data_IF_894603307918
#
_entry.id   IF_894603307918
#
_cell.length_a   1.000
_cell.length_b   1.000
_cell.length_c   1.000
_cell.angle_alpha   90.00
_cell.angle_beta   90.00
_cell.angle_gamma   90.00
#
_symmetry.space_group_name_H-M   'P 1'
#
loop_
_entity.id
_entity.type
_entity.pdbx_description
1 polymer ?
#
# COMPACT_ATOMS: atom_id res chain seq x y z
N UNK A 1 -10.19 -72.05 -26.80
CA UNK A 1 -9.41 -70.70 -26.55
C UNK A 1 -9.78 -70.72 -25.06
N UNK A 2 -8.47 -70.32 -24.27
CA UNK A 2 -8.58 -70.22 -22.80
C UNK A 2 -9.15 -68.40 -22.72
N UNK A 3 -9.85 -68.44 -21.22
CA UNK A 3 -10.39 -67.12 -20.75
C UNK A 3 -9.48 -65.85 -20.70
N UNK A 4 -9.86 -64.55 -20.90
CA UNK A 4 -8.66 -63.62 -19.78
C UNK A 4 -10.09 -62.50 -19.77
N UNK A 5 -10.53 -62.22 -18.90
CA UNK A 5 -11.15 -61.36 -18.26
C UNK A 5 -9.87 -60.41 -17.93
N UNK A 6 -10.29 -58.67 -17.67
CA UNK A 6 -9.72 -57.85 -17.03
C UNK A 6 -9.86 -57.78 -15.50
N UNK A 7 -8.86 -57.72 -14.51
CA UNK A 7 -9.42 -57.51 -13.50
C UNK A 7 -9.75 -56.18 -12.75
N UNK A 8 -10.80 -55.68 -11.89
CA UNK A 8 -11.12 -55.02 -11.01
C UNK A 8 -9.92 -54.49 -10.16
N UNK A 9 -9.64 -53.51 -10.46
CA UNK A 9 -9.30 -52.62 -9.15
C UNK A 9 -10.25 -51.65 -8.52
N UNK A 10 -11.08 -52.15 -7.19
CA UNK A 10 -11.65 -51.40 -6.59
C UNK A 10 -10.59 -50.69 -5.29
N UNK A 11 -11.40 -49.66 -4.79
CA UNK A 11 -11.03 -48.62 -4.15
C UNK A 11 -10.04 -47.99 -3.78
N UNK A 12 -10.41 -46.38 -3.44
CA UNK A 12 -10.02 -45.33 -2.07
C UNK A 12 -8.72 -45.15 -2.62
N UNK A 13 -8.31 -44.10 -2.70
CA UNK A 13 -7.78 -42.55 -2.51
C UNK A 13 -8.38 -41.68 -2.65
N UNK A 14 -8.76 -40.91 -1.33
CA UNK A 14 -9.87 -39.81 -0.83
C UNK A 14 -9.58 -38.47 -1.74
N UNK A 15 -10.76 -37.65 -1.33
CA UNK A 15 -10.73 -35.92 -2.01
C UNK A 15 -9.21 -35.51 -1.33
N UNK A 16 -8.00 -35.16 -2.03
CA UNK A 16 -7.01 -34.66 -1.69
C UNK A 16 -7.75 -33.74 -1.64
N UNK A 17 -7.57 -33.13 0.06
CA UNK A 17 -7.62 -31.89 1.07
C UNK A 17 -7.18 -30.64 0.19
N UNK A 18 -7.26 -29.49 0.23
CA UNK A 18 -6.44 -28.32 0.07
C UNK A 18 -6.52 -27.33 -1.09
N UNK A 19 -7.46 -27.19 -1.69
CA UNK A 19 -8.20 -25.70 -2.68
C UNK A 19 -7.82 -24.78 -1.12
N UNK A 20 -7.07 -24.22 -0.58
CA UNK A 20 -7.05 -23.26 0.01
C UNK A 20 -5.79 -21.97 -1.01
N UNK A 21 -5.93 -22.08 -2.17
CA UNK A 21 -5.27 -21.20 -3.65
C UNK A 21 -5.61 -19.61 -3.91
N UNK A 22 -7.24 -19.88 -3.84
CA UNK A 22 -8.20 -18.81 -4.02
C UNK A 22 -8.56 -17.77 -3.18
N UNK A 23 -8.10 -17.79 -1.43
CA UNK A 23 -7.94 -16.72 -0.56
C UNK A 23 -7.06 -15.81 -0.64
N UNK A 24 -6.00 -15.97 -1.27
CA UNK A 24 -5.07 -14.79 -0.97
C UNK A 24 -4.97 -14.23 -2.12
N UNK A 25 -5.12 -13.66 -3.32
CA UNK A 25 -5.37 -13.04 -4.44
C UNK A 25 -6.24 -11.84 -4.14
N UNK A 26 -7.24 -12.05 -3.63
CA UNK A 26 -8.17 -11.05 -3.22
C UNK A 26 -8.02 -9.65 -2.53
N UNK A 27 -6.94 -9.80 -0.92
CA UNK A 27 -6.54 -9.31 -0.41
C UNK A 27 -5.31 -7.90 -0.70
N UNK A 28 -4.56 -8.59 -1.83
CA UNK A 28 -3.38 -7.48 -2.80
C UNK A 28 -4.16 -6.49 -3.42
N UNK A 29 -5.19 -6.90 -3.91
CA UNK A 29 -5.93 -6.14 -5.29
C UNK A 29 -7.08 -5.11 -4.18
N UNK A 30 -7.85 -6.07 -3.09
CA UNK A 30 -8.13 -4.77 -2.38
C UNK A 30 -7.48 -4.38 -1.59
N UNK A 31 -6.79 -3.80 -1.09
CA UNK A 31 -5.88 -2.80 -0.47
C UNK A 31 -5.52 -1.86 -1.45
N UNK A 32 -4.88 -2.24 -2.67
CA UNK A 32 -4.54 -1.05 -3.62
C UNK A 32 -6.16 -0.59 -4.42
N UNK A 33 -7.16 -1.00 -4.30
CA UNK A 33 -8.14 -0.47 -4.82
C UNK A 33 -8.65 0.71 -3.30
N UNK A 34 -8.66 0.50 -2.18
CA UNK A 34 -8.84 1.32 -1.22
C UNK A 34 -7.86 2.28 -0.90
N UNK A 35 -6.83 2.13 -1.16
CA UNK A 35 -5.70 3.26 -1.56
C UNK A 35 -5.94 4.18 -2.73
N UNK A 36 -6.10 3.65 -3.51
CA UNK A 36 -6.26 4.02 -4.44
C UNK A 36 -7.48 5.09 -4.45
N UNK A 37 -8.69 4.91 -3.61
CA UNK A 37 -9.67 5.66 -3.59
C UNK A 37 -9.36 6.93 -2.45
N UNK A 38 -8.45 6.48 -1.57
CA UNK A 38 -8.20 7.26 -0.57
C UNK A 38 -6.69 8.04 -1.35
N UNK A 39 -6.31 7.91 -2.22
CA UNK A 39 -5.59 9.10 -3.24
C UNK A 39 -6.55 10.03 -3.61
N UNK A 40 -7.22 9.35 -4.66
CA UNK A 40 -8.60 10.44 -5.48
C UNK A 40 -9.29 10.97 -4.35
N UNK A 41 -9.34 10.73 -2.90
CA UNK A 41 -9.70 11.69 -2.63
C UNK A 41 -9.16 12.62 -1.96
N UNK A 42 -7.72 12.80 -1.66
CA UNK A 42 -6.69 13.63 -1.11
C UNK A 42 -6.33 14.08 -2.31
N UNK A 43 -6.32 13.71 -3.44
CA UNK A 43 -6.29 14.45 -4.95
C UNK A 43 -7.70 15.84 -4.80
N UNK A 44 -8.65 15.45 -4.13
CA UNK A 44 -9.51 16.56 -4.39
C UNK A 44 -9.42 18.11 -3.14
N UNK A 45 -8.38 17.75 -2.16
CA UNK A 45 -8.18 18.27 -1.22
C UNK A 45 -6.97 19.19 -1.88
N UNK A 46 -7.90 20.20 -1.73
CA UNK A 46 -6.52 21.69 -2.49
C UNK A 46 -5.57 22.14 -1.71
N UNK A 47 -5.56 21.44 -0.36
CA UNK A 47 -4.40 21.71 0.68
C UNK A 47 -3.17 20.35 0.30
N UNK A 48 -3.57 19.61 0.08
CA UNK A 48 -2.82 18.69 -0.44
C UNK A 48 -2.11 18.64 -1.77
N UNK A 49 -3.11 18.98 -2.62
CA UNK A 49 -2.99 19.34 -4.03
C UNK A 49 -1.58 20.24 -4.36
N UNK A 50 -1.75 21.50 -3.53
CA UNK A 50 -0.65 22.70 -3.20
C UNK A 50 0.44 21.86 -2.81
N UNK A 51 0.84 21.08 -2.06
CA UNK A 51 1.55 20.70 -1.32
C UNK A 51 2.51 19.50 -2.39
N UNK A 52 1.58 18.70 -2.82
CA UNK A 52 1.85 17.81 -3.77
C UNK A 52 3.10 18.43 -5.27
N UNK A 53 2.29 19.74 -5.19
CA UNK A 53 2.67 20.47 -6.88
C UNK A 53 4.07 21.29 -5.65
N UNK A 54 3.93 21.38 -4.78
CA UNK A 54 5.47 21.70 -4.39
C UNK A 54 6.96 20.91 -4.02
N UNK A 55 6.27 19.64 -3.59
CA UNK A 55 6.92 18.37 -3.86
C UNK A 55 7.69 18.33 -5.27
N UNK A 56 6.77 17.94 -6.28
CA UNK A 56 6.88 18.03 -7.76
C UNK A 56 7.81 18.77 -7.99
N UNK A 57 7.48 20.28 -7.56
CA UNK A 57 8.60 20.95 -8.38
C UNK A 57 10.04 21.39 -7.32
N UNK A 58 10.09 20.07 -6.42
CA UNK A 58 11.47 20.57 -6.06
C UNK A 58 12.67 19.12 -6.72
N UNK A 59 13.76 19.89 -6.26
CA UNK A 59 15.24 20.03 -7.46
C UNK A 59 14.72 18.09 -7.15
N UNK A 60 15.00 17.87 -5.95
CA UNK A 60 15.16 16.20 -5.46
C UNK A 60 14.22 15.40 -6.56
N UNK A 61 12.95 15.89 -6.11
CA UNK A 61 11.84 15.24 -7.21
C UNK A 61 12.38 15.31 -8.55
N UNK A 62 12.29 16.46 -9.29
CA UNK A 62 12.60 16.22 -10.46
C UNK A 62 14.08 15.52 -10.83
N UNK A 63 15.08 15.56 -9.79
CA UNK A 63 16.07 14.59 -10.43
C UNK A 63 15.73 13.21 -10.35
N UNK A 64 14.95 12.66 -9.44
CA UNK A 64 14.57 11.16 -9.29
C UNK A 64 13.49 10.88 -10.66
N UNK A 65 12.99 12.00 -11.03
CA UNK A 65 11.97 11.58 -11.94
C UNK A 65 12.85 11.85 -13.28
N UNK A 66 14.14 12.65 -13.32
CA UNK A 66 14.55 12.28 -14.83
C UNK A 66 15.23 11.24 -14.57
N UNK A 67 15.44 10.49 -13.78
CA UNK A 67 16.55 9.34 -13.70
C UNK A 67 15.80 8.02 -13.79
N UNK A 68 14.24 8.14 -12.94
CA UNK A 68 12.89 7.29 -13.49
C UNK A 68 12.48 7.55 -14.90
N UNK A 69 12.63 8.27 -15.35
CA UNK A 69 12.51 8.63 -17.13
C UNK A 69 13.34 7.84 -17.90
N UNK A 70 14.54 7.70 -17.91
CA UNK A 70 15.62 7.27 -18.42
C UNK A 70 15.57 5.74 -18.23
N UNK A 71 14.72 5.14 -17.50
CA UNK A 71 15.19 3.94 -16.61
C UNK A 71 13.82 3.49 -18.32
N UNK A 72 14.46 2.33 -18.60
CA UNK A 72 13.63 1.55 -19.81
C UNK A 72 12.40 0.70 -19.45
N UNK A 73 11.89 -0.10 -18.56
CA UNK A 73 10.82 -0.15 -17.90
C UNK A 73 9.86 1.07 -18.02
N UNK A 74 10.13 2.41 -17.85
CA UNK A 74 9.48 3.81 -17.30
C UNK A 74 9.05 4.38 -18.75
N UNK A 75 10.25 4.28 -19.89
CA UNK A 75 9.86 4.54 -21.03
C UNK A 75 9.26 3.61 -21.99
N UNK A 76 8.71 2.52 -21.58
CA UNK A 76 7.88 0.75 -22.10
C UNK A 76 6.42 1.66 -21.27
N UNK A 77 6.83 2.00 -20.44
CA UNK A 77 5.22 2.36 -19.62
C UNK A 77 4.51 3.52 -20.45
N UNK A 78 5.34 4.52 -20.66
CA UNK A 78 5.26 5.85 -21.18
C UNK A 78 4.25 5.10 -22.74
N UNK A 79 5.17 4.84 -23.56
CA UNK A 79 4.86 4.10 -24.58
C UNK A 79 3.47 3.43 -24.65
N UNK A 80 3.16 2.65 -23.89
CA UNK A 80 2.00 1.95 -23.38
C UNK A 80 0.99 2.76 -23.21
N UNK A 81 1.11 3.82 -22.18
CA UNK A 81 0.16 4.54 -21.44
C UNK A 81 -0.41 5.70 -22.92
N UNK A 82 0.83 6.10 -23.68
CA UNK A 82 0.47 6.70 -24.70
C UNK A 82 -0.58 5.96 -26.08
N UNK A 83 0.13 4.79 -26.05
CA UNK A 83 -0.82 4.13 -27.04
C UNK A 83 -2.00 3.96 -26.56
N UNK A 84 -2.41 3.69 -25.18
CA UNK A 84 -3.39 3.69 -24.67
C UNK A 84 -4.83 5.13 -24.54
N UNK A 85 -3.85 6.02 -24.14
CA UNK A 85 -4.32 7.25 -24.62
C UNK A 85 -4.98 7.72 -25.70
N UNK A 86 -3.69 7.06 -26.92
CA UNK A 86 -4.44 7.30 -28.67
C UNK A 86 -5.62 6.77 -28.64
N UNK A 87 -6.05 5.94 -27.96
CA UNK A 87 -7.46 5.02 -28.08
C UNK A 87 -8.03 5.37 -27.58
N UNK A 88 -9.65 5.93 -27.60
CA UNK A 88 -10.36 6.73 -26.74
C UNK A 88 -11.21 5.18 -26.45
N UNK A 89 -10.95 4.21 -26.86
CA UNK A 89 -12.06 3.42 -26.17
C UNK A 89 -11.38 2.44 -25.42
N UNK A 90 -10.23 2.51 -25.57
CA UNK A 90 -9.32 1.78 -24.51
C UNK A 90 -9.42 2.66 -23.41
N UNK A 91 -9.10 4.36 -23.27
CA UNK A 91 -9.23 5.12 -22.75
C UNK A 91 -10.81 5.03 -21.56
N UNK A 92 -11.47 5.20 -22.20
CA UNK A 92 -12.95 4.54 -21.52
C UNK A 92 -12.87 3.14 -20.59
N UNK A 93 -12.91 2.17 -21.59
CA UNK A 93 -12.33 0.97 -20.78
C UNK A 93 -11.45 0.85 -19.27
N UNK A 94 -10.62 1.30 -19.29
CA UNK A 94 -9.64 1.86 -18.21
C UNK A 94 -10.08 3.02 -17.24
N UNK A 95 -11.12 3.79 -17.50
CA UNK A 95 -11.63 4.76 -17.21
C UNK A 95 -12.96 4.52 -16.07
N UNK A 96 -13.90 3.40 -17.05
CA UNK A 96 -14.55 2.70 -16.30
C UNK A 96 -14.23 1.60 -15.29
N UNK A 97 -12.76 0.52 -15.78
CA UNK A 97 -12.80 0.16 -14.57
C UNK A 97 -11.97 0.95 -13.07
N UNK A 98 -11.40 1.95 -13.56
CA UNK A 98 -11.04 3.12 -12.32
C UNK A 98 -12.27 3.02 -11.45
N UNK A 99 -13.37 3.71 -11.98
CA UNK A 99 -14.90 4.40 -11.68
C UNK A 99 -14.74 2.98 -10.56
N UNK A 100 -15.19 1.95 -11.18
CA UNK A 100 -15.62 0.59 -10.24
C UNK A 100 -14.50 0.35 -8.94
N UNK A 101 -13.31 0.63 -9.35
CA UNK A 101 -12.39 0.16 -8.34
C UNK A 101 -12.44 0.85 -7.41
N UNK A 102 -12.19 2.36 -7.50
CA UNK A 102 -12.56 3.75 -6.87
C UNK A 102 -13.86 3.66 -5.81
N UNK A 103 -15.01 3.19 -6.20
CA UNK A 103 -16.12 2.90 -6.00
C UNK A 103 -16.29 1.84 -5.07
N UNK A 104 -15.46 0.43 -5.11
CA UNK A 104 -14.98 -0.38 -4.40
C UNK A 104 -14.19 -0.21 -3.30
N UNK A 105 -13.12 0.57 -3.24
CA UNK A 105 -12.30 0.80 -2.43
C UNK A 105 -13.10 1.98 -1.43
N UNK A 106 -13.75 2.60 -1.83
CA UNK A 106 -14.76 3.86 -1.23
C UNK A 106 -15.55 3.23 -0.17
N UNK A 107 -15.98 1.84 -0.35
CA UNK A 107 -16.92 0.91 0.56
C UNK A 107 -15.86 0.14 1.35
N UNK A 108 -14.83 -0.11 1.09
CA UNK A 108 -13.63 -0.56 1.90
C UNK A 108 -13.25 0.21 3.00
N UNK A 109 -12.96 1.49 2.53
CA UNK A 109 -12.21 1.95 3.29
C UNK A 109 -13.46 2.50 4.52
N UNK A 110 -14.67 3.11 4.13
CA UNK A 110 -15.59 3.26 4.84
C UNK A 110 -15.63 2.21 5.99
N UNK A 111 -15.64 0.42 5.79
CA UNK A 111 -16.19 -0.35 6.54
C UNK A 111 -14.75 -0.75 7.36
N UNK A 112 -13.06 -0.42 6.82
CA UNK A 112 -12.08 -0.16 7.93
C UNK A 112 -12.28 1.02 8.54
N UNK A 113 -12.26 2.00 8.05
CA UNK A 113 -12.69 2.84 9.38
C UNK A 113 -13.51 2.89 11.03
N UNK A 114 -14.80 1.94 10.14
CA UNK A 114 -15.97 1.70 11.03
C UNK A 114 -14.92 0.85 12.00
N UNK A 115 -14.51 -0.14 11.56
CA UNK A 115 -14.18 -1.16 12.10
C UNK A 115 -12.47 -0.54 13.14
N UNK A 116 -12.16 0.31 12.47
CA UNK A 116 -10.50 0.97 13.46
C UNK A 116 -11.51 1.55 14.80
N UNK A 117 -12.44 2.51 14.73
CA UNK A 117 -13.44 3.18 15.35
C UNK A 117 -13.99 1.99 16.68
N UNK A 118 -14.79 0.63 16.18
CA UNK A 118 -14.98 -0.13 16.93
C UNK A 118 -13.61 -0.25 17.89
N UNK A 119 -12.67 -1.16 17.21
CA UNK A 119 -11.83 -1.03 17.94
C UNK A 119 -11.25 -0.22 18.86
N UNK A 120 -11.10 1.31 18.69
CA UNK A 120 -10.56 1.91 19.30
C UNK A 120 -11.58 2.47 20.27
N UNK A 121 -12.02 2.38 20.61
CA UNK A 121 -13.87 2.66 21.35
C UNK A 121 -13.67 1.21 22.03
N UNK A 122 -13.15 0.18 21.95
CA UNK A 122 -12.85 -0.87 23.01
C UNK A 122 -11.99 -1.04 23.98
N UNK A 123 -10.66 -0.05 23.32
CA UNK A 123 -9.19 -0.26 23.89
C UNK A 123 -9.50 1.01 24.77
N UNK A 124 -10.14 2.14 24.83
CA UNK A 124 -10.74 3.18 25.59
C UNK A 124 -11.23 2.78 27.03
N UNK A 125 -12.06 1.60 26.64
CA UNK A 125 -13.05 0.95 28.07
C UNK A 125 -11.98 0.41 28.68
N UNK A 126 -10.62 -0.47 28.12
CA UNK A 126 -9.79 -1.39 29.08
C UNK A 126 -8.85 -0.53 29.19
N UNK A 127 -8.44 0.81 29.52
CA UNK A 127 -7.64 1.41 30.03
C UNK A 127 -7.66 2.25 31.31
N UNK A 128 -8.80 2.10 31.78
CA UNK A 128 -9.74 3.26 32.43
C UNK A 128 -9.44 2.45 34.06
N UNK A 129 -8.62 0.96 34.26
CA UNK A 129 -8.37 0.57 35.21
C UNK A 129 -6.89 -0.24 35.22
N UNK A 130 -6.24 1.03 35.76
CA UNK A 130 -4.77 0.84 36.81
C UNK A 130 -4.75 2.00 37.80
N UNK A 131 -5.08 2.02 38.57
CA UNK A 131 -4.83 2.33 40.26
C UNK A 131 -3.67 3.55 39.94
N UNK A 132 -3.92 4.47 40.64
CA UNK A 132 -2.98 5.37 41.77
C UNK A 132 -2.31 4.49 42.31
N UNK A 133 -0.95 4.79 42.36
CA UNK A 133 -0.01 4.79 44.09
C UNK A 133 1.36 4.97 43.04
N UNK A 134 2.23 6.25 43.15
CA UNK A 134 3.21 5.91 43.74
C UNK A 134 3.65 7.30 43.48
N UNK A 135 3.69 8.55 44.97
CA UNK A 135 4.72 9.35 44.71
C UNK A 135 6.11 9.34 44.12
N UNK A 136 6.85 10.52 44.22
CA UNK A 136 8.31 11.24 44.39
C UNK A 136 9.53 10.56 44.07
N UNK A 137 10.28 10.90 43.27
CA UNK A 137 11.16 11.96 43.93
C UNK A 137 11.80 12.26 42.23
N UNK A 138 12.15 14.13 42.72
CA UNK A 138 13.46 14.66 42.46
C UNK A 138 13.74 14.86 40.62
N UNK A 139 13.72 16.32 40.02
CA UNK A 139 14.73 17.10 39.45
C UNK A 139 15.68 17.15 40.00
N UNK A 140 16.89 17.42 39.25
CA UNK A 140 16.94 18.05 37.74
C UNK A 140 18.15 17.91 36.48
N UNK A 141 18.19 18.51 35.45
CA UNK A 141 18.63 19.77 34.36
C UNK A 141 20.25 19.23 34.05
N UNK A 142 20.00 19.44 32.58
CA UNK A 142 21.41 19.75 32.05
C UNK A 142 22.53 19.47 31.57
N UNK A 143 22.71 19.16 30.51
CA UNK A 143 24.26 19.67 29.36
C UNK A 143 23.46 18.56 27.67
N UNK A 144 23.57 20.18 26.97
CA UNK A 144 24.34 20.75 26.58
C UNK A 144 25.75 20.35 26.65
N UNK A 145 25.97 19.59 25.35
CA UNK A 145 27.23 19.75 25.03
C UNK A 145 27.24 19.02 23.23
N UNK A 146 27.65 20.19 22.80
CA UNK A 146 27.98 20.40 21.34
C UNK A 146 29.42 20.04 21.26
N UNK A 147 30.08 18.73 20.59
CA UNK A 147 31.33 18.59 20.23
C UNK A 147 31.02 17.89 18.76
N UNK A 148 31.81 17.99 18.13
CA UNK A 148 32.68 17.32 17.26
C UNK A 148 32.04 16.22 15.70
N UNK A 149 31.53 17.06 15.13
CA UNK A 149 31.98 16.22 13.07
C UNK A 149 33.17 17.31 12.87
N UNK A 150 34.65 16.56 12.90
CA UNK A 150 35.94 17.15 12.77
C UNK A 150 35.58 16.77 10.51
N UNK A 151 35.32 17.51 9.89
CA UNK A 151 35.43 17.62 8.80
C UNK A 151 36.91 17.38 8.45
N UNK A 152 37.47 16.52 7.71
CA UNK A 152 39.22 16.79 7.11
C UNK A 152 38.80 17.45 6.32
N UNK A 153 39.74 18.79 5.98
CA UNK A 153 40.10 19.63 5.00
C UNK A 153 40.49 18.95 3.73
N UNK A 154 39.76 18.44 2.91
CA UNK A 154 40.20 17.65 2.30
C UNK A 154 41.37 19.17 0.73
N UNK A 155 42.06 18.63 1.11
CA UNK A 155 43.53 19.71 0.18
C UNK A 155 43.45 19.36 -1.15
N UNK A 156 42.26 19.72 -2.14
CA UNK A 156 43.00 19.70 -3.55
C UNK A 156 44.13 20.78 -4.25
N UNK A 157 45.16 19.95 -4.04
CA UNK A 157 46.02 20.13 -5.20
C UNK A 157 46.29 19.15 -6.42
#
# INVERSE_FOLDING_TARGET
>A
QTQNAPPKSNQHNGPSANDNSHKKKTSDTTMNNAMLAQLMRDMQDPEIMREAQKMMQSPEFQEQMKQMAEHPHFKQAMKQTKDLMADPEKVKAVEEKMKVAVADGEKQLDAFKKAQKEVEDEKATKEGEKDEDKKDEKKPAATDDVDDLDIPNLNLS
#
